data_IF_326363286286
#
_entry.id   IF_326363286286
#
_cell.length_a   1.000
_cell.length_b   1.000
_cell.length_c   1.000
_cell.angle_alpha   90.00
_cell.angle_beta   90.00
_cell.angle_gamma   90.00
#
_symmetry.space_group_name_H-M   'P 1'
#
loop_
_entity.id
_entity.type
_entity.pdbx_description
1 polymer ?
#
# COMPACT_ATOMS: atom_id res chain seq x y z
N UNK A 1 16.22 -33.76 -9.03
CA UNK A 1 17.06 -33.60 -7.76
C UNK A 1 17.67 -31.46 -8.36
N UNK A 2 16.21 -31.36 -7.01
CA UNK A 2 16.82 -30.06 -7.42
C UNK A 2 17.73 -29.94 -6.13
N UNK A 3 18.52 -28.87 -7.00
CA UNK A 3 20.13 -28.57 -5.92
C UNK A 3 19.51 -27.18 -4.62
N UNK A 4 18.96 -27.79 -3.63
CA UNK A 4 18.22 -26.87 -2.83
C UNK A 4 19.44 -26.48 -1.82
N UNK A 5 20.45 -27.20 -1.84
CA UNK A 5 21.65 -26.80 -0.37
C UNK A 5 22.93 -26.35 -1.32
N UNK A 6 22.79 -25.50 -2.65
CA UNK A 6 23.39 -25.01 -3.00
C UNK A 6 23.86 -23.76 -2.41
N UNK A 7 25.09 -23.45 -1.81
CA UNK A 7 25.58 -21.94 -0.72
C UNK A 7 25.54 -21.28 -1.95
N UNK A 8 24.68 -20.26 -2.60
CA UNK A 8 25.13 -19.08 -3.21
C UNK A 8 26.14 -18.08 -2.68
N UNK A 9 26.90 -17.71 -3.44
CA UNK A 9 28.11 -17.07 -2.87
C UNK A 9 27.28 -15.34 -3.20
N UNK A 10 28.23 -14.60 -2.69
CA UNK A 10 27.73 -12.81 -3.15
C UNK A 10 28.38 -12.21 -4.19
N UNK A 11 29.20 -12.77 -4.72
CA UNK A 11 29.70 -12.62 -6.02
C UNK A 11 29.01 -13.30 -7.62
N UNK A 12 28.37 -14.15 -7.25
CA UNK A 12 27.18 -14.79 -7.83
C UNK A 12 26.02 -14.30 -7.89
N UNK A 13 25.67 -13.58 -6.99
CA UNK A 13 24.41 -12.55 -6.66
C UNK A 13 24.01 -11.42 -6.96
N UNK A 14 25.52 -10.87 -7.02
CA UNK A 14 25.85 -9.49 -8.06
C UNK A 14 25.96 -9.72 -9.47
N UNK A 15 26.57 -10.53 -10.05
CA UNK A 15 26.67 -10.65 -11.51
C UNK A 15 24.94 -10.80 -11.89
N UNK A 16 24.26 -11.81 -11.15
CA UNK A 16 22.85 -12.07 -11.87
C UNK A 16 22.36 -11.20 -11.37
N UNK A 17 22.48 -10.34 -10.69
CA UNK A 17 21.62 -8.75 -10.70
C UNK A 17 22.02 -7.94 -11.81
N UNK A 18 23.43 -7.53 -11.85
CA UNK A 18 23.77 -6.68 -13.37
C UNK A 18 22.99 -7.35 -14.33
N UNK A 19 22.86 -8.95 -14.66
CA UNK A 19 22.05 -9.52 -16.24
C UNK A 19 20.90 -8.95 -16.09
N UNK A 20 20.04 -8.88 -14.53
CA UNK A 20 18.80 -8.57 -14.62
C UNK A 20 18.73 -6.99 -15.29
N UNK A 21 19.21 -6.41 -14.53
CA UNK A 21 19.06 -5.08 -15.06
C UNK A 21 19.77 -4.34 -16.32
N UNK A 22 20.29 -5.08 -17.18
CA UNK A 22 20.59 -4.83 -18.40
C UNK A 22 19.66 -5.48 -19.53
N UNK A 23 18.80 -6.43 -18.80
CA UNK A 23 17.32 -6.98 -19.69
C UNK A 23 16.30 -5.55 -19.57
N UNK A 24 16.33 -4.79 -18.77
CA UNK A 24 14.98 -4.08 -18.24
C UNK A 24 15.59 -2.54 -19.37
N UNK A 25 16.58 -2.49 -19.52
CA UNK A 25 16.84 -0.96 -20.01
C UNK A 25 16.88 -1.32 -21.81
N UNK A 26 16.23 -2.52 -22.04
CA UNK A 26 15.30 -2.65 -23.85
C UNK A 26 14.09 -2.56 -24.05
N UNK A 27 12.99 -2.40 -23.03
CA UNK A 27 11.63 -2.19 -22.99
C UNK A 27 11.20 -0.23 -22.65
N UNK A 28 12.11 0.31 -23.13
CA UNK A 28 11.76 1.50 -23.52
C UNK A 28 10.72 1.54 -25.23
N UNK A 29 9.82 1.03 -25.57
CA UNK A 29 8.91 1.32 -26.66
C UNK A 29 7.92 2.72 -25.99
N UNK A 30 8.10 3.59 -26.17
CA UNK A 30 6.63 4.89 -26.27
C UNK A 30 6.29 4.29 -27.49
N UNK A 31 4.39 3.79 -27.59
CA UNK A 31 4.18 4.03 -28.53
C UNK A 31 2.75 3.95 -27.94
N UNK A 32 2.27 5.54 -28.41
CA UNK A 32 0.82 5.52 -27.70
C UNK A 32 0.30 6.87 -27.63
N UNK A 33 0.41 7.43 -28.91
CA UNK A 33 -0.32 8.75 -29.71
C UNK A 33 -1.41 7.84 -30.44
N UNK A 34 -2.35 7.76 -30.28
CA UNK A 34 -3.90 7.86 -30.95
C UNK A 34 -5.15 9.13 -30.37
N UNK A 35 -5.10 10.26 -30.99
CA UNK A 35 -5.84 11.37 -30.40
C UNK A 35 -7.51 10.86 -30.79
N UNK A 36 -8.24 10.93 -29.98
CA UNK A 36 -9.66 10.27 -30.36
C UNK A 36 -10.50 11.79 -29.45
N UNK A 37 -11.08 12.41 -30.33
CA UNK A 37 -12.20 13.63 -30.21
C UNK A 37 -13.00 13.44 -28.45
N UNK A 38 -13.38 14.82 -27.99
CA UNK A 38 -14.46 14.86 -26.99
C UNK A 38 -16.12 14.44 -27.60
N UNK A 39 -16.52 13.66 -27.23
CA UNK A 39 -18.08 13.93 -27.45
C UNK A 39 -18.11 12.91 -25.98
N UNK A 40 -19.02 13.89 -25.19
CA UNK A 40 -19.48 13.50 -23.83
C UNK A 40 -20.39 12.41 -23.63
N UNK A 41 -19.93 10.79 -23.07
CA UNK A 41 -20.74 10.08 -22.60
C UNK A 41 -20.23 10.67 -20.72
N UNK A 42 -21.21 10.49 -20.09
CA UNK A 42 -21.32 10.72 -18.74
C UNK A 42 -21.29 9.74 -18.08
N UNK A 43 -20.43 8.87 -17.99
CA UNK A 43 -20.30 7.52 -17.60
C UNK A 43 -20.97 8.19 -16.16
N UNK A 44 -21.43 7.81 -15.28
CA UNK A 44 -21.94 7.66 -14.03
C UNK A 44 -20.54 7.16 -13.07
N UNK A 45 -19.46 8.12 -13.00
CA UNK A 45 -18.03 7.83 -11.99
C UNK A 45 -18.69 7.00 -10.62
N UNK A 46 -18.27 5.51 -10.71
CA UNK A 46 -18.48 4.91 -9.88
C UNK A 46 -17.42 5.04 -8.54
N UNK A 47 -17.83 6.38 -7.76
CA UNK A 47 -16.92 5.90 -6.57
C UNK A 47 -16.95 4.42 -6.01
N UNK A 48 -15.34 4.17 -6.75
CA UNK A 48 -14.68 3.15 -5.49
C UNK A 48 -14.90 3.41 -4.30
N UNK A 49 -15.73 2.52 -3.68
CA UNK A 49 -15.91 2.40 -2.40
C UNK A 49 -14.03 2.20 -1.93
N UNK A 50 -13.49 2.71 -1.74
CA UNK A 50 -12.09 1.90 -1.01
C UNK A 50 -12.70 1.56 0.48
N UNK A 51 -12.97 0.37 0.75
CA UNK A 51 -12.60 -0.18 1.78
C UNK A 51 -11.58 0.74 2.94
N UNK A 52 -11.82 1.60 3.59
CA UNK A 52 -10.90 2.01 4.38
C UNK A 52 -10.54 1.12 5.69
N UNK A 53 -9.66 0.28 5.95
CA UNK A 53 -9.22 -0.25 7.19
C UNK A 53 -10.01 0.35 8.66
N UNK A 54 -10.79 0.99 8.86
CA UNK A 54 -11.16 1.52 10.36
C UNK A 54 -11.33 1.01 11.64
N UNK A 55 -10.04 0.85 12.11
CA UNK A 55 -9.80 0.27 13.29
C UNK A 55 -10.74 1.05 14.41
N UNK A 56 -11.81 0.55 15.15
CA UNK A 56 -12.70 0.81 16.47
C UNK A 56 -12.20 0.94 17.05
N UNK A 57 -11.52 2.11 18.17
CA UNK A 57 -11.03 1.84 19.42
C UNK A 57 -12.26 1.83 20.53
N UNK A 58 -12.66 0.71 21.68
CA UNK A 58 -13.65 1.18 21.87
C UNK A 58 -13.01 2.30 22.91
N UNK A 59 -14.26 2.81 23.86
CA UNK A 59 -13.73 3.81 25.12
C UNK A 59 -12.86 3.36 26.05
N UNK A 60 -12.27 4.04 26.45
CA UNK A 60 -11.57 3.62 27.63
C UNK A 60 -12.32 3.72 29.33
N UNK A 61 -13.06 4.33 28.93
CA UNK A 61 -14.21 5.15 30.68
C UNK A 61 -15.86 5.02 29.85
N UNK A 62 -16.30 4.74 30.80
CA UNK A 62 -17.87 4.47 30.73
C UNK A 62 -18.54 5.97 30.28
N UNK A 63 -19.81 5.93 30.07
CA UNK A 63 -19.98 7.32 29.35
C UNK A 63 -20.28 8.48 30.91
N UNK A 64 -19.76 9.88 30.82
CA UNK A 64 -19.86 10.58 31.60
C UNK A 64 -18.75 10.61 32.66
N UNK A 65 -17.34 9.72 32.33
CA UNK A 65 -16.10 9.52 33.09
C UNK A 65 -15.24 9.60 31.84
N UNK A 66 -14.14 10.83 32.33
CA UNK A 66 -12.83 11.05 31.67
C UNK A 66 -11.75 10.23 32.22
N UNK A 67 -10.36 9.87 31.56
CA UNK A 67 -9.97 9.11 32.06
C UNK A 67 -8.29 10.58 32.16
N UNK A 68 -7.92 10.58 33.28
CA UNK A 68 -7.38 11.37 34.38
C UNK A 68 -5.61 10.85 33.74
N UNK A 69 -4.70 11.92 34.28
CA UNK A 69 -3.65 11.86 33.65
C UNK A 69 -2.77 10.27 34.82
N UNK A 70 -3.27 9.73 36.01
CA UNK A 70 -3.27 8.72 36.44
C UNK A 70 -3.93 7.67 35.73
N UNK A 71 -4.12 7.88 34.69
CA UNK A 71 -4.94 6.32 33.98
C UNK A 71 -6.40 5.71 34.47
N UNK A 72 -7.29 6.83 35.43
CA UNK A 72 -8.45 6.73 36.31
C UNK A 72 -9.07 7.28 35.50
N UNK A 73 -10.47 6.04 35.41
CA UNK A 73 -11.42 7.10 34.88
C UNK A 73 -12.23 8.14 35.97
N UNK A 74 -12.80 8.69 36.12
CA UNK A 74 -13.19 10.09 36.95
C UNK A 74 -14.52 10.72 36.63
N UNK A 75 -15.96 10.99 37.10
CA UNK A 75 -16.64 11.60 36.31
C UNK A 75 -16.05 13.28 36.29
N UNK A 76 -16.86 13.39 35.23
CA UNK A 76 -16.75 14.87 34.68
C UNK A 76 -18.08 15.82 35.20
N UNK A 77 -17.45 16.69 36.11
CA UNK A 77 -18.52 17.39 36.42
C UNK A 77 -18.21 18.98 35.41
N UNK A 78 -19.42 19.25 34.53
CA UNK A 78 -19.87 20.39 33.81
C UNK A 78 -19.91 21.75 34.74
#
# INVERSE_FOLDING_TARGET
MADSDRIVYPDEVDAAKANAVDAAAAADKTSGGDSNTVEEVEVPKQASITMRNMITVPSNCPDGYKMGADGVCREVFD
#
